data_IF_843771184177
#
_entry.id   IF_843771184177
#
_cell.length_a   1.000
_cell.length_b   1.000
_cell.length_c   1.000
_cell.angle_alpha   90.00
_cell.angle_beta   90.00
_cell.angle_gamma   90.00
#
_symmetry.space_group_name_H-M   'P 1'
#
loop_
_entity.id
_entity.type
_entity.pdbx_description
1 polymer ?
#
# COMPACT_ATOMS: atom_id res chain seq x y z
N UNK A 1 -6.67 3.46 -3.35
CA UNK A 1 -6.61 4.35 -2.44
C UNK A 1 -4.99 4.69 -2.74
N UNK A 2 -4.41 6.18 -2.58
CA UNK A 2 -2.98 6.42 -2.39
C UNK A 2 -2.57 6.95 -1.32
N UNK A 3 -1.43 5.92 -0.92
CA UNK A 3 -0.44 5.57 0.18
C UNK A 3 0.06 6.95 0.01
N UNK A 4 0.16 7.81 1.55
CA UNK A 4 1.17 8.61 1.38
C UNK A 4 1.71 8.38 2.91
N UNK A 5 2.68 9.80 2.96
CA UNK A 5 4.17 9.72 4.41
C UNK A 5 3.37 9.60 5.87
N UNK A 6 1.96 10.02 5.40
CA UNK A 6 0.75 9.91 7.27
C UNK A 6 -0.01 8.60 6.80
N UNK A 7 -0.50 7.82 5.47
CA UNK A 7 -1.35 6.71 5.72
C UNK A 7 -0.91 5.78 7.16
N UNK A 8 -2.70 5.18 7.78
CA UNK A 8 -2.41 4.68 8.31
C UNK A 8 -3.24 3.06 7.94
N UNK A 9 -2.95 2.40 8.72
CA UNK A 9 -3.62 1.09 8.50
C UNK A 9 -4.09 0.29 9.67
N UNK A 10 -5.31 0.09 10.22
CA UNK A 10 -6.07 -0.38 11.26
C UNK A 10 -7.26 -1.64 10.81
N UNK A 11 -7.80 -2.07 12.10
CA UNK A 11 -8.94 -3.23 11.98
C UNK A 11 -8.33 -4.38 12.06
N UNK A 12 -9.57 -5.63 11.37
CA UNK A 12 -9.45 -6.68 11.54
C UNK A 12 -9.00 -7.69 10.46
N UNK A 13 -8.46 -9.03 10.11
CA UNK A 13 -8.40 -9.44 9.23
C UNK A 13 -9.79 -9.73 8.32
N UNK A 14 -9.99 -9.58 6.61
CA UNK A 14 -11.24 -9.52 5.89
C UNK A 14 -11.77 -8.25 6.11
N UNK A 15 -11.30 -7.03 7.00
CA UNK A 15 -11.78 -5.86 7.19
C UNK A 15 -10.84 -5.20 7.59
N UNK A 16 -9.97 -4.23 6.94
CA UNK A 16 -9.20 -3.52 7.00
C UNK A 16 -9.56 -1.49 6.76
N UNK A 17 -9.29 -1.11 7.87
CA UNK A 17 -9.48 0.58 7.33
C UNK A 17 -7.93 0.88 7.17
N UNK A 18 -7.59 2.02 5.64
CA UNK A 18 -6.29 2.40 5.36
C UNK A 18 -6.89 3.74 5.33
N UNK A 19 -5.99 4.65 6.27
CA UNK A 19 -7.12 6.06 5.95
C UNK A 19 -8.61 6.02 6.33
N UNK A 20 -9.40 6.47 5.45
CA UNK A 20 -11.01 6.89 5.76
C UNK A 20 -11.59 5.44 5.10
N UNK A 21 -10.89 4.66 4.29
CA UNK A 21 -11.19 3.63 3.54
C UNK A 21 -11.73 2.19 3.97
N UNK A 22 -12.41 1.28 4.32
CA UNK A 22 -13.09 0.20 4.18
C UNK A 22 -12.60 -0.26 3.47
N UNK A 23 -11.24 -1.46 3.61
CA UNK A 23 -10.95 -2.87 2.25
C UNK A 23 -11.30 -4.28 2.92
N UNK A 24 -11.89 -4.98 1.97
CA UNK A 24 -12.04 -6.62 2.26
C UNK A 24 -10.93 -7.06 0.50
N UNK A 25 -10.72 -8.19 1.21
CA UNK A 25 -9.45 -9.00 0.61
C UNK A 25 -10.51 -9.12 -0.96
N UNK A 26 -9.75 -10.19 -1.94
CA UNK A 26 -8.69 -9.61 -2.46
C UNK A 26 -8.09 -8.56 -2.61
N UNK A 27 -6.53 -8.03 -2.21
CA UNK A 27 -6.17 -6.46 -2.11
C UNK A 27 -5.22 -6.98 -3.31
N UNK A 28 -5.14 -5.64 -4.44
CA UNK A 28 -4.39 -5.60 -4.97
C UNK A 28 -3.03 -3.92 -4.48
N UNK A 29 -1.95 -4.08 -4.49
CA UNK A 29 -0.81 -2.83 -4.42
C UNK A 29 -0.26 -2.72 -4.99
N UNK A 30 -0.60 -1.28 -6.11
CA UNK A 30 0.37 -0.75 -7.26
C UNK A 30 1.49 0.14 -6.79
N UNK A 31 2.37 -0.49 -7.68
CA UNK A 31 3.99 0.47 -6.20
C UNK A 31 4.51 0.85 -8.11
N UNK A 32 5.34 1.87 -7.87
CA UNK A 32 6.36 2.20 -8.94
C UNK A 32 7.52 2.15 -8.75
N UNK A 33 8.53 1.90 -9.55
CA UNK A 33 9.90 1.94 -8.81
C UNK A 33 10.44 0.70 -9.86
N UNK A 34 11.93 0.38 -9.71
CA UNK A 34 12.78 -0.93 -10.13
C UNK A 34 12.08 -2.13 -9.98
N UNK A 35 11.49 -2.85 -11.10
CA UNK A 35 10.37 -3.73 -10.68
C UNK A 35 11.57 -5.04 -10.24
N UNK A 36 12.30 -5.31 -9.97
CA UNK A 36 13.14 -6.17 -9.69
C UNK A 36 13.52 -5.95 -8.68
N UNK A 37 13.80 -4.96 -7.91
CA UNK A 37 14.17 -4.61 -6.56
C UNK A 37 12.76 -4.41 -5.83
N UNK A 38 11.51 -4.30 -6.14
CA UNK A 38 10.50 -4.02 -5.51
C UNK A 38 10.21 -5.54 -5.40
N UNK A 39 10.39 -6.67 -6.47
CA UNK A 39 10.12 -8.15 -6.35
C UNK A 39 11.12 -8.80 -5.28
N UNK A 40 12.35 -8.30 -5.10
CA UNK A 40 13.18 -8.71 -4.21
C UNK A 40 12.65 -8.49 -2.68
N UNK A 41 12.07 -7.24 -2.65
CA UNK A 41 11.78 -6.76 -1.22
C UNK A 41 11.19 -7.44 -0.70
N UNK A 42 9.98 -7.92 -1.89
CA UNK A 42 8.69 -8.84 -0.98
C UNK A 42 9.52 -10.06 -1.20
N UNK A 43 10.00 -10.68 -1.57
CA UNK A 43 10.59 -12.03 -1.53
C UNK A 43 11.96 -11.86 0.31
N UNK A 44 11.95 -11.30 0.48
CA UNK A 44 12.51 -10.97 1.97
C UNK A 44 12.09 -11.86 3.06
N UNK A 45 12.57 -13.24 3.76
CA UNK A 45 12.10 -13.35 4.46
C UNK A 45 12.15 -13.11 5.59
N UNK A 46 11.12 -13.57 6.66
CA UNK A 46 10.10 -12.81 7.81
C UNK A 46 9.49 -11.72 7.48
N UNK A 47 9.45 -11.28 6.65
CA UNK A 47 8.51 -10.23 5.68
C UNK A 47 7.13 -9.91 5.76
N UNK A 48 6.62 -9.28 5.19
CA UNK A 48 4.93 -9.55 4.71
C UNK A 48 4.55 -10.93 3.91
N UNK A 49 4.94 -11.14 2.77
CA UNK A 49 4.79 -12.76 2.62
C UNK A 49 4.86 -13.86 3.37
N UNK A 50 5.48 -13.98 3.97
CA UNK A 50 6.02 -14.88 4.94
C UNK A 50 4.64 -14.72 5.97
N UNK A 51 4.66 -13.40 6.32
CA UNK A 51 2.86 -13.21 7.40
C UNK A 51 1.97 -13.46 6.26
N UNK A 52 1.68 -13.13 5.40
CA UNK A 52 0.55 -13.50 4.49
C UNK A 52 0.57 -15.35 4.44
N UNK A 53 1.58 -16.13 3.89
CA UNK A 53 1.30 -17.15 4.06
C UNK A 53 1.01 -18.13 5.12
N UNK A 54 1.67 -17.64 6.36
CA UNK A 54 1.21 -18.09 7.68
C UNK A 54 -0.16 -18.24 8.07
N UNK A 55 -1.33 -17.12 7.66
CA UNK A 55 -2.37 -17.02 7.91
C UNK A 55 -3.21 -17.51 6.51
N UNK A 56 -2.30 -18.63 5.95
CA UNK A 56 -2.91 -19.28 4.57
C UNK A 56 -3.22 -18.50 3.44
N UNK A 57 -2.91 -17.43 3.40
CA UNK A 57 -2.99 -16.46 2.96
C UNK A 57 -1.87 -17.01 1.42
N UNK A 58 -2.05 -15.68 0.07
CA UNK A 58 -1.19 -16.20 -1.19
C UNK A 58 -1.01 -14.61 -1.78
N UNK A 59 0.40 -14.68 -2.05
CA UNK A 59 0.51 -12.75 -2.99
C UNK A 59 1.08 -13.49 -4.13
N UNK A 60 1.05 -12.80 -5.17
CA UNK A 60 1.33 -12.79 -6.05
C UNK A 60 2.10 -11.27 -6.55
N UNK A 61 3.07 -11.30 -7.00
CA UNK A 61 3.73 -9.98 -7.40
C UNK A 61 4.48 -10.15 -8.62
N UNK A 62 3.73 -9.28 -9.67
CA UNK A 62 3.93 -9.21 -11.38
C UNK A 62 4.48 -7.91 -11.39
N UNK A 63 6.26 -8.11 -11.98
CA UNK A 63 6.80 -6.84 -12.71
C UNK A 63 6.16 -6.52 -13.56
N UNK A 64 6.36 -5.43 -13.87
CA UNK A 64 5.80 -4.77 -15.61
C UNK A 64 6.41 -3.45 -15.55
N UNK A 65 6.96 -3.08 -17.00
CA UNK A 65 6.97 -2.30 -17.47
C UNK A 65 6.59 -0.50 -17.42
N UNK A 66 5.00 -0.66 -16.99
CA UNK A 66 4.35 0.49 -17.03
C UNK A 66 2.98 -0.01 -15.85
N UNK A 67 3.47 0.88 -14.86
CA UNK A 67 2.04 0.75 -14.19
C UNK A 67 1.29 2.40 -13.62
N UNK A 68 0.46 2.26 -13.99
CA UNK A 68 -0.16 3.39 -13.51
C UNK A 68 -0.90 3.58 -12.20
N UNK A 69 -0.67 4.98 -11.24
CA UNK A 69 -0.99 5.05 -10.15
C UNK A 69 -2.49 6.19 -10.40
N UNK A 70 -3.73 5.99 -10.15
CA UNK A 70 -4.12 7.25 -10.73
C UNK A 70 -4.97 7.67 -9.46
N UNK A 71 -4.79 6.85 -8.26
CA UNK A 71 -5.66 7.27 -6.84
C UNK A 71 -4.79 8.33 -6.87
N UNK A 72 -5.85 9.41 -5.92
CA UNK A 72 -5.26 11.04 -5.48
C UNK A 72 -5.14 11.05 -3.88
N UNK A 73 -4.68 11.63 -3.38
CA UNK A 73 -4.80 11.82 -1.62
C UNK A 73 -5.55 13.24 -1.86
N UNK A 74 -6.45 12.84 -0.73
CA UNK A 74 -7.45 14.15 -0.31
C UNK A 74 -6.62 14.84 1.08
N UNK A 75 -5.81 15.93 0.71
CA UNK A 75 -5.38 16.61 1.92
C UNK A 75 -5.91 17.28 3.37
N UNK A 76 -5.59 17.08 4.04
CA UNK A 76 -6.60 17.96 5.06
C UNK A 76 -6.46 19.71 5.32
N UNK A 77 -7.30 20.29 5.04
CA UNK A 77 -6.82 22.13 5.13
C UNK A 77 -5.99 21.96 6.51
N UNK A 78 -5.21 23.12 5.86
CA UNK A 78 -4.37 23.44 7.09
C UNK A 78 -5.29 24.78 7.52
N UNK A 79 -4.94 24.90 9.24
CA UNK A 79 -5.76 25.73 9.47
C UNK A 79 -4.62 26.91 10.04
N UNK A 80 -3.21 26.59 9.84
CA UNK A 80 -2.67 27.87 10.27
C UNK A 80 -1.52 27.62 9.56
N UNK A 81 -0.75 26.52 9.23
CA UNK A 81 0.16 26.67 8.40
C UNK A 81 0.07 27.47 6.95
N UNK A 82 0.78 27.97 6.00
CA UNK A 82 0.53 28.24 4.56
C UNK A 82 2.10 28.07 4.12
N UNK A 83 2.04 28.27 2.64
CA UNK A 83 3.24 28.15 2.16
C UNK A 83 3.98 29.30 2.09
N UNK A 84 5.47 29.49 2.18
CA UNK A 84 6.44 30.65 2.02
C UNK A 84 6.56 30.49 0.65
N UNK A 85 6.85 31.75 -0.04
CA UNK A 85 7.09 32.55 -1.52
C UNK A 85 8.45 32.10 -2.00
#
# INVERSE_FOLDING_TARGET
>A
MRVGVDTWVVGVPGSLTVDTKVLSPPYSILAIGDPPTLAAAMNIPGGAQDGVKRVGGRMVVQQADRVDVTALRQPKQHQYAQPVK
#
